data_IF_900410663321
#
_entry.id   IF_900410663321
#
_cell.length_a   1.000
_cell.length_b   1.000
_cell.length_c   1.000
_cell.angle_alpha   90.00
_cell.angle_beta   90.00
_cell.angle_gamma   90.00
#
_symmetry.space_group_name_H-M   'P 1'
#
loop_
_entity.id
_entity.type
_entity.pdbx_description
1 polymer ?
#
# COMPACT_ATOMS: atom_id res chain seq x y z
N UNK A 1 -2.19 6.28 -23.52
CA UNK A 1 -1.28 5.35 -22.70
C UNK A 1 -1.96 5.42 -21.21
N UNK A 2 -2.58 3.87 -20.98
CA UNK A 2 -3.09 3.85 -20.46
C UNK A 2 -2.33 3.87 -18.77
N UNK A 3 -2.84 4.60 -17.49
CA UNK A 3 -2.09 4.86 -16.64
C UNK A 3 -1.55 3.25 -15.47
N UNK A 4 -1.05 2.57 -15.78
CA UNK A 4 -0.93 1.94 -15.24
C UNK A 4 -0.26 1.69 -14.21
N UNK A 5 -0.25 3.12 -12.94
CA UNK A 5 0.34 2.97 -12.07
C UNK A 5 -0.50 4.39 -11.01
N UNK A 6 -0.35 4.45 -10.03
CA UNK A 6 -0.98 5.48 -9.41
C UNK A 6 0.57 6.72 -8.84
N UNK A 7 0.18 7.82 -9.19
CA UNK A 7 1.34 9.12 -8.95
C UNK A 7 0.95 9.29 -7.56
N UNK A 8 1.98 9.13 -6.42
CA UNK A 8 1.67 9.89 -5.46
C UNK A 8 2.85 10.27 -4.86
N UNK A 9 2.41 11.51 -4.24
CA UNK A 9 3.87 12.12 -3.45
C UNK A 9 3.63 12.76 -1.92
N UNK A 10 4.64 12.20 -1.15
CA UNK A 10 4.48 12.11 0.46
C UNK A 10 5.18 13.54 0.73
N UNK A 11 4.52 14.43 1.16
CA UNK A 11 4.91 16.09 1.76
C UNK A 11 5.12 15.87 2.74
N UNK A 12 6.10 16.50 3.60
CA UNK A 12 6.50 16.78 4.84
C UNK A 12 6.07 17.96 5.05
N UNK A 13 4.76 18.18 6.11
CA UNK A 13 4.42 20.04 6.77
C UNK A 13 4.08 20.24 8.18
N UNK A 14 5.05 18.78 8.35
CA UNK A 14 5.47 18.88 9.97
C UNK A 14 6.30 19.71 10.23
N UNK A 15 6.37 20.22 11.98
CA UNK A 15 7.09 20.93 12.80
C UNK A 15 8.49 19.87 13.16
N UNK A 16 8.36 18.82 13.22
CA UNK A 16 8.57 17.54 13.57
C UNK A 16 10.27 17.70 13.24
N UNK A 17 11.22 18.11 14.43
CA UNK A 17 13.20 17.95 13.95
C UNK A 17 13.30 17.00 13.94
N UNK A 18 13.06 15.46 15.10
CA UNK A 18 13.96 14.11 15.28
C UNK A 18 13.61 13.83 13.85
N UNK A 19 13.28 14.31 12.41
CA UNK A 19 13.62 13.63 11.05
C UNK A 19 13.01 12.01 10.85
N UNK A 20 11.81 11.90 11.64
CA UNK A 20 10.85 10.70 11.33
C UNK A 20 11.02 10.07 10.28
N UNK A 21 11.75 8.69 9.94
CA UNK A 21 11.25 7.58 9.00
C UNK A 21 9.89 7.27 9.07
N UNK A 22 9.08 7.60 7.80
CA UNK A 22 7.49 6.99 7.11
C UNK A 22 7.73 6.09 6.65
N UNK A 23 7.01 4.64 6.94
CA UNK A 23 6.46 3.82 6.41
C UNK A 23 5.50 3.57 5.41
N UNK A 24 5.47 2.87 4.25
CA UNK A 24 4.53 2.51 3.45
C UNK A 24 4.20 1.13 3.47
N UNK A 25 3.50 0.34 3.70
CA UNK A 25 3.54 -0.98 3.24
C UNK A 25 1.93 -1.65 3.40
N UNK A 26 1.72 -3.04 2.64
CA UNK A 26 0.29 -3.66 2.76
C UNK A 26 0.14 -4.45 3.32
N UNK A 27 -1.66 -4.87 3.26
CA UNK A 27 -1.28 -5.97 3.78
C UNK A 27 -2.25 -6.93 3.15
N UNK A 28 -1.47 -8.53 3.27
CA UNK A 28 -2.10 -9.25 2.58
C UNK A 28 -3.50 -9.37 2.85
N UNK A 29 -4.68 -9.88 3.14
CA UNK A 29 -6.11 -9.68 3.22
C UNK A 29 -6.51 -11.31 3.12
N UNK A 30 -5.88 -11.81 2.08
CA UNK A 30 -5.66 -13.58 2.38
C UNK A 30 -6.20 -14.45 3.65
N UNK A 31 -7.38 -14.98 3.78
CA UNK A 31 -7.69 -15.66 5.33
C UNK A 31 -6.74 -16.53 5.63
N UNK A 32 -5.81 -17.33 4.74
CA UNK A 32 -5.17 -18.11 5.37
C UNK A 32 -3.39 -17.27 5.49
N UNK A 33 -2.97 -15.79 5.82
CA UNK A 33 -2.02 -15.58 5.75
C UNK A 33 -1.24 -15.01 7.15
N UNK A 34 -0.96 -15.86 7.88
CA UNK A 34 -0.09 -15.77 8.98
C UNK A 34 0.92 -14.88 9.18
N UNK A 35 1.61 -14.29 8.06
CA UNK A 35 2.60 -13.34 8.27
C UNK A 35 2.68 -12.44 8.04
N UNK A 36 3.53 -11.38 9.29
CA UNK A 36 3.67 -10.24 8.94
C UNK A 36 3.72 -9.28 7.83
N UNK A 37 3.12 -7.73 8.18
CA UNK A 37 3.55 -6.90 6.50
C UNK A 37 5.03 -6.88 6.24
N UNK A 38 5.35 -6.48 5.23
CA UNK A 38 6.73 -6.00 4.60
C UNK A 38 6.61 -4.11 4.44
N UNK A 39 7.62 -3.99 4.98
CA UNK A 39 8.04 -2.70 4.55
C UNK A 39 8.16 -2.09 2.99
N UNK A 40 7.06 -2.02 2.74
CA UNK A 40 7.88 -1.40 0.79
C UNK A 40 7.92 -0.75 0.70
N UNK A 41 7.43 0.47 1.39
CA UNK A 41 8.78 1.81 1.28
C UNK A 41 9.06 2.17 2.17
N UNK A 42 10.42 2.90 2.93
CA UNK A 42 10.68 3.89 3.77
C UNK A 42 11.40 4.92 3.52
N UNK A 43 10.80 6.03 3.50
CA UNK A 43 11.48 7.36 3.61
C UNK A 43 11.80 7.91 4.45
N UNK A 44 13.20 7.98 4.84
CA UNK A 44 14.00 8.43 5.50
C UNK A 44 14.65 9.98 4.85
N UNK A 45 14.90 10.76 6.09
CA UNK A 45 15.78 12.20 5.93
C UNK A 45 14.61 13.31 4.80
N UNK A 46 13.49 12.82 5.24
CA UNK A 46 12.34 13.88 4.40
C UNK A 46 12.40 15.10 5.44
N UNK A 47 12.86 16.21 5.01
CA UNK A 47 12.90 17.71 5.83
C UNK A 47 11.73 18.04 5.90
N UNK A 48 11.66 19.53 6.56
CA UNK A 48 10.56 20.29 6.50
C UNK A 48 9.97 21.04 5.12
N UNK A 49 9.03 20.89 4.94
CA UNK A 49 8.56 21.86 3.21
C UNK A 49 9.14 20.16 1.89
N UNK A 50 10.10 19.47 2.27
CA UNK A 50 10.52 18.43 1.65
C UNK A 50 9.12 17.21 1.11
N UNK A 51 9.44 17.08 0.00
CA UNK A 51 8.59 16.13 -0.65
C UNK A 51 9.34 14.97 -1.33
N UNK A 52 8.79 13.74 -1.59
CA UNK A 52 8.99 12.42 -2.29
C UNK A 52 8.15 11.75 -2.80
N UNK A 53 8.56 11.90 -3.93
CA UNK A 53 7.55 11.45 -4.99
C UNK A 53 7.40 9.96 -5.49
N UNK A 54 6.95 9.23 -5.40
CA UNK A 54 6.95 7.65 -5.77
C UNK A 54 5.31 7.12 -6.26
N UNK A 55 5.70 6.07 -7.29
CA UNK A 55 4.61 5.45 -8.14
C UNK A 55 4.15 4.28 -7.04
N UNK A 56 3.18 4.28 -7.18
CA UNK A 56 2.08 2.78 -7.01
C UNK A 56 1.75 1.94 -8.67
N UNK A 57 2.38 0.70 -8.76
CA UNK A 57 2.07 0.17 -9.84
C UNK A 57 1.20 -0.15 -9.84
N UNK A 58 -0.08 -0.37 -10.51
CA UNK A 58 -1.26 -1.58 -10.29
C UNK A 58 -0.68 -3.21 -9.94
N UNK A 59 -0.02 -3.53 -11.30
CA UNK A 59 0.66 -4.38 -11.64
C UNK A 59 1.57 -4.91 -10.04
N UNK A 60 1.93 -6.68 -9.75
CA UNK A 60 2.62 -6.98 -9.23
C UNK A 60 3.21 -7.86 -9.54
N UNK A 61 4.35 -8.67 -8.92
CA UNK A 61 5.05 -10.01 -9.30
C UNK A 61 5.10 -10.97 -8.20
N UNK A 62 5.24 -12.01 -8.83
CA UNK A 62 5.55 -13.35 -7.78
C UNK A 62 7.07 -13.96 -7.87
N UNK A 63 7.48 -14.21 -6.87
CA UNK A 63 8.54 -15.10 -7.26
C UNK A 63 8.62 -16.61 -6.28
N UNK A 64 9.69 -17.54 -6.65
CA UNK A 64 9.76 -18.72 -5.57
C UNK A 64 11.39 -18.21 -4.74
N UNK A 65 11.50 -18.53 -3.54
CA UNK A 65 13.36 -18.79 -3.07
C UNK A 65 13.03 -19.86 -2.18
N UNK A 66 14.07 -20.47 -1.59
CA UNK A 66 14.33 -21.67 -1.16
C UNK A 66 15.34 -21.36 0.22
N UNK A 67 15.71 -22.48 0.94
CA UNK A 67 16.45 -22.34 2.18
C UNK A 67 18.02 -21.25 1.62
N UNK A 68 18.45 -21.56 0.50
CA UNK A 68 19.48 -21.46 0.29
C UNK A 68 19.95 -19.32 -0.29
N UNK A 69 18.77 -19.14 -0.62
CA UNK A 69 18.78 -17.36 -0.89
C UNK A 69 18.84 -17.66 -2.31
N UNK A 70 18.36 -18.69 -3.03
CA UNK A 70 18.47 -18.29 -4.52
C UNK A 70 16.83 -18.01 -4.33
N UNK A 71 16.21 -17.37 -5.96
CA UNK A 71 15.40 -17.12 -6.27
C UNK A 71 15.25 -17.12 -7.77
N UNK A 72 13.76 -18.16 -7.99
CA UNK A 72 13.45 -17.44 -9.57
C UNK A 72 13.35 -16.30 -10.16
N UNK A 73 13.44 -16.11 -11.16
CA UNK A 73 12.86 -15.09 -11.65
C UNK A 73 11.62 -15.02 -11.39
N UNK A 74 11.05 -13.10 -11.30
CA UNK A 74 9.89 -13.06 -11.29
C UNK A 74 9.04 -12.89 -12.32
N UNK A 75 7.67 -13.37 -12.08
CA UNK A 75 6.55 -12.98 -12.98
C UNK A 75 5.25 -11.99 -12.89
N UNK A 76 4.99 -11.84 -13.76
CA UNK A 76 3.55 -10.91 -13.55
C UNK A 76 2.73 -11.67 -13.05
N UNK A 77 1.92 -11.01 -11.88
CA UNK A 77 0.86 -11.66 -11.27
C UNK A 77 -0.51 -10.54 -11.80
N UNK A 78 -1.47 -11.76 -11.69
CA UNK A 78 -2.81 -11.35 -11.85
C UNK A 78 -3.85 -12.22 -11.35
N UNK A 79 -4.69 -11.17 -10.34
CA UNK A 79 -5.93 -12.45 -9.61
C UNK A 79 -6.38 -13.06 -10.40
N UNK A 80 -6.27 -14.40 -9.72
CA UNK A 80 -7.01 -15.48 -9.90
C UNK A 80 -6.52 -16.20 -10.74
N UNK A 81 -4.78 -16.13 -10.47
CA UNK A 81 -3.99 -16.66 -11.34
C UNK A 81 -2.92 -17.39 -10.32
N UNK A 82 -2.68 -19.20 -10.53
CA UNK A 82 -1.55 -19.63 -9.30
C UNK A 82 -0.08 -20.01 -10.60
N UNK A 83 0.66 -19.93 -9.49
CA UNK A 83 2.24 -20.70 -10.02
C UNK A 83 2.61 -21.69 -9.29
N UNK A 84 2.71 -22.50 -10.13
CA UNK A 84 3.56 -24.00 -9.51
C UNK A 84 4.99 -23.98 -9.45
N UNK A 85 5.52 -23.92 -8.48
CA UNK A 85 6.77 -24.37 -8.36
C UNK A 85 6.82 -26.20 -8.07
N UNK A 86 7.85 -26.71 -9.57
CA UNK A 86 7.62 -27.92 -9.80
C UNK A 86 9.44 -28.34 -10.66
N UNK A 87 9.49 -29.44 -10.16
CA UNK A 87 10.55 -29.57 -10.68
C UNK A 87 11.17 -30.02 -12.54
N UNK A 88 12.14 -28.64 -12.83
CA UNK A 88 12.75 -29.17 -13.80
C UNK A 88 13.98 -29.84 -13.93
N UNK A 89 14.30 -30.76 -15.50
CA UNK A 89 15.33 -31.48 -15.93
C UNK A 89 16.87 -30.28 -15.54
N UNK A 90 17.07 -29.11 -15.14
CA UNK A 90 17.87 -28.09 -14.74
C UNK A 90 17.89 -28.22 -13.58
N UNK A 91 16.75 -27.78 -12.62
CA UNK A 91 16.80 -27.20 -11.57
C UNK A 91 14.43 -26.87 -10.96
N UNK A 92 15.06 -26.50 -9.89
CA UNK A 92 13.46 -26.06 -9.70
C UNK A 92 12.90 -25.00 -10.63
N UNK A 93 11.56 -24.58 -10.97
CA UNK A 93 11.16 -23.50 -11.51
C UNK A 93 9.65 -23.54 -11.56
N UNK A 94 9.89 -21.60 -10.88
CA UNK A 94 8.53 -21.17 -10.79
C UNK A 94 7.43 -21.51 -12.37
N UNK A 95 6.07 -21.47 -12.72
CA UNK A 95 5.53 -21.15 -13.61
C UNK A 95 3.99 -21.08 -13.50
N UNK A 96 3.44 -20.47 -14.87
CA UNK A 96 2.07 -20.42 -14.78
C UNK A 96 1.19 -21.63 -14.25
N UNK A 97 0.30 -22.00 -13.39
CA UNK A 97 -0.14 -23.37 -13.77
C UNK A 97 -1.38 -23.07 -14.47
N UNK A 98 -1.67 -24.46 -15.10
CA UNK A 98 -2.52 -24.82 -15.89
C UNK A 98 -4.44 -24.92 -14.81
N UNK A 99 -4.30 -24.81 -13.80
CA UNK A 99 -4.91 -24.71 -13.29
C UNK A 99 -5.62 -23.18 -12.11
N UNK A 100 -6.88 -22.53 -12.19
CA UNK A 100 -6.55 -20.84 -11.99
C UNK A 100 -6.39 -21.34 -10.37
N UNK A 101 -6.09 -19.87 -9.49
CA UNK A 101 -6.12 -19.89 -8.18
C UNK A 101 -7.60 -20.38 -7.88
N UNK A 102 -8.09 -20.61 -6.28
CA UNK A 102 -9.18 -20.92 -6.03
C UNK A 102 -10.26 -19.82 -5.63
N UNK A 103 -9.57 -18.68 -5.88
CA UNK A 103 -10.46 -17.44 -5.63
C UNK A 103 -9.93 -16.56 -7.15
N UNK A 104 -11.06 -15.88 -7.58
CA UNK A 104 -10.70 -15.25 -8.53
C UNK A 104 -9.98 -13.68 -8.30
N UNK A 105 -9.99 -13.58 -6.74
CA UNK A 105 -9.31 -12.00 -6.10
C UNK A 105 -7.96 -12.41 -5.17
N UNK A 106 -7.66 -13.74 -5.32
CA UNK A 106 -6.31 -14.04 -4.97
C UNK A 106 -5.00 -14.70 -5.97
N UNK A 107 -4.27 -14.58 -5.59
CA UNK A 107 -2.82 -14.98 -6.69
C UNK A 107 -2.25 -16.26 -5.58
N UNK A 108 -2.06 -17.31 -5.97
CA UNK A 108 -1.18 -18.77 -5.53
C UNK A 108 -0.21 -18.74 -5.99
N UNK A 109 0.66 -19.17 -4.97
CA UNK A 109 2.69 -20.10 -5.62
C UNK A 109 1.99 -21.80 -4.78
N UNK A 110 2.30 -22.16 -5.51
CA UNK A 110 1.81 -23.62 -4.66
C UNK A 110 3.41 -24.36 -5.10
N UNK A 111 3.58 -25.44 -3.38
CA UNK A 111 4.71 -25.46 -3.96
C UNK A 111 4.90 -27.51 -4.42
N UNK A 112 4.61 -27.72 -5.54
CA UNK A 112 4.22 -28.25 -5.84
C UNK A 112 5.63 -29.53 -6.18
N UNK A 113 6.77 -29.35 -5.78
CA UNK A 113 7.92 -29.92 -5.74
C UNK A 113 7.39 -31.15 -4.44
N UNK A 114 7.98 -32.59 -5.05
CA UNK A 114 8.31 -33.59 -4.09
C UNK A 114 8.81 -33.37 -2.19
N UNK A 115 10.06 -32.88 -2.59
CA UNK A 115 10.71 -32.45 -1.40
C UNK A 115 11.46 -30.86 -1.34
N UNK A 116 11.39 -29.93 -0.26
CA UNK A 116 12.22 -28.88 -0.06
C UNK A 116 11.06 -28.15 0.23
N UNK A 117 11.29 -27.16 1.16
CA UNK A 117 10.17 -25.67 1.41
C UNK A 117 10.47 -24.82 0.80
N UNK A 118 9.59 -23.45 0.11
CA UNK A 118 9.93 -22.82 -0.64
C UNK A 118 9.50 -21.44 0.31
N UNK A 119 10.15 -20.30 0.34
CA UNK A 119 9.43 -18.71 0.06
C UNK A 119 8.16 -18.41 -0.99
N UNK A 120 7.39 -17.92 -0.48
CA UNK A 120 6.44 -17.13 -2.14
C UNK A 120 6.62 -15.87 -1.60
N UNK A 121 7.68 -15.10 -2.65
CA UNK A 121 7.61 -13.28 -2.21
C UNK A 121 6.66 -12.69 -3.58
N UNK A 122 6.04 -11.77 -3.31
CA UNK A 122 5.46 -10.84 -3.90
C UNK A 122 6.41 -9.80 -3.74
N UNK A 123 6.14 -8.85 -5.04
CA UNK A 123 7.13 -7.63 -5.57
C UNK A 123 6.25 -6.60 -6.09
N UNK A 124 6.41 -5.42 -5.85
CA UNK A 124 5.61 -4.36 -6.71
C UNK A 124 6.52 -2.93 -6.63
N UNK A 125 6.88 -2.60 -7.82
CA UNK A 125 7.91 -1.84 -8.02
C UNK A 125 9.19 -2.44 -8.24
N UNK A 126 9.34 -3.52 -7.99
CA UNK A 126 10.79 -4.48 -8.00
C UNK A 126 11.12 -4.70 -6.20
N UNK A 127 10.42 -4.03 -5.48
CA UNK A 127 10.49 -3.94 -3.84
C UNK A 127 9.65 -5.31 -3.25
N UNK A 128 9.95 -5.51 -2.40
CA UNK A 128 8.96 -6.97 -1.66
C UNK A 128 8.28 -6.51 -0.94
N UNK A 129 6.94 -7.04 -1.29
CA UNK A 129 5.47 -6.30 -0.43
C UNK A 129 4.82 -7.10 0.24
N UNK A 130 5.00 -8.75 0.02
CA UNK A 130 4.77 -9.88 0.74
C UNK A 130 5.61 -11.12 1.02
N UNK A 131 5.68 -11.84 1.37
CA UNK A 131 6.54 -12.27 1.80
C UNK A 131 5.60 -13.83 2.31
N UNK A 132 5.54 -15.20 1.98
CA UNK A 132 5.11 -16.13 2.83
C UNK A 132 6.23 -17.32 3.11
N UNK A 133 6.71 -17.82 4.33
CA UNK A 133 8.13 -18.57 4.23
C UNK A 133 7.11 -20.18 4.26
N UNK A 134 8.93 -21.06 4.09
CA UNK A 134 8.15 -22.40 5.19
C UNK A 134 7.16 -22.95 4.43
N UNK A 135 6.69 -22.91 3.00
CA UNK A 135 5.55 -23.76 2.74
C UNK A 135 6.57 -25.13 2.32
N UNK A 136 5.84 -26.10 2.82
CA UNK A 136 6.67 -27.48 2.20
C UNK A 136 5.51 -27.90 0.75
N UNK A 137 6.42 -29.04 0.72
CA UNK A 137 5.65 -29.92 -0.62
C UNK A 137 4.00 -29.97 -0.06
N UNK A 138 3.06 -30.07 -1.52
CA UNK A 138 1.86 -29.97 -1.02
C UNK A 138 0.84 -28.62 -0.78
N UNK A 139 1.48 -28.14 -0.35
CA UNK A 139 0.94 -26.98 0.25
C UNK A 139 1.12 -25.16 -0.61
N UNK A 140 -0.06 -24.51 -0.22
CA UNK A 140 0.67 -22.84 -1.03
C UNK A 140 0.55 -22.07 -0.20
N UNK A 141 0.76 -20.55 -0.59
CA UNK A 141 1.04 -19.57 -0.70
C UNK A 141 -0.19 -18.96 -1.22
N UNK A 142 -0.95 -17.73 -0.61
CA UNK A 142 -2.38 -17.48 -0.79
C UNK A 142 -2.28 -15.84 -0.02
N UNK A 143 -2.38 -15.26 -1.86
CA UNK A 143 -1.70 -13.39 -1.56
C UNK A 143 -3.22 -12.77 -2.30
N UNK A 144 -3.66 -11.70 -1.38
CA UNK A 144 -4.58 -10.58 -2.08
C UNK A 144 -4.47 -9.57 -1.24
N UNK A 145 -4.33 -8.18 -2.35
CA UNK A 145 -3.99 -7.11 -1.95
C UNK A 145 -5.28 -6.34 -2.61
N UNK A 146 -5.97 -5.45 -1.67
CA UNK A 146 -6.41 -4.67 -2.31
C UNK A 146 -5.90 -3.21 -2.35
N UNK A 147 -6.44 -2.09 -3.71
CA UNK A 147 -5.80 -0.89 -3.87
C UNK A 147 -5.35 -0.39 -2.28
N UNK A 148 -4.85 -0.98 -1.35
CA UNK A 148 -4.94 0.48 -0.28
C UNK A 148 -3.41 0.47 0.24
N UNK A 149 -2.84 1.65 0.88
CA UNK A 149 -2.03 1.07 1.71
C UNK A 149 -2.09 2.07 2.93
N UNK A 150 -1.14 1.36 3.87
CA UNK A 150 -1.02 1.60 5.43
C UNK A 150 0.82 2.85 5.41
N UNK A 151 0.22 3.57 5.92
CA UNK A 151 1.47 4.62 6.02
C UNK A 151 1.38 5.10 8.00
N UNK A 152 2.83 5.05 8.04
CA UNK A 152 2.82 5.47 9.75
C UNK A 152 4.30 6.06 10.06
N UNK A 153 4.76 6.55 10.54
CA UNK A 153 5.84 7.51 11.50
C UNK A 153 6.52 5.94 12.05
N UNK A 154 7.32 5.48 11.67
CA UNK A 154 7.90 4.13 12.37
C UNK A 154 9.82 4.18 12.22
N UNK A 155 10.61 3.86 13.30
CA UNK A 155 12.02 4.30 13.30
C UNK A 155 12.56 3.24 12.91
N UNK A 156 13.84 2.72 12.49
CA UNK A 156 14.41 1.43 12.52
C UNK A 156 13.77 0.59 12.04
N UNK A 157 13.09 0.59 10.55
CA UNK A 157 12.63 -0.06 9.55
C UNK A 157 13.88 -0.24 7.97
N UNK A 158 13.74 -1.47 7.86
CA UNK A 158 14.38 -1.02 7.13
C UNK A 158 14.14 -1.54 5.70
N UNK A 159 13.25 -0.88 4.56
CA UNK A 159 13.00 -1.52 3.34
C UNK A 159 12.77 -2.90 2.76
N UNK A 160 11.70 -3.54 2.48
CA UNK A 160 11.68 -4.99 2.22
C UNK A 160 11.93 -5.94 3.33
N UNK A 161 12.22 -5.59 4.06
CA UNK A 161 11.73 -6.55 5.73
C UNK A 161 10.02 -6.49 5.95
N UNK A 162 10.43 -8.24 6.97
CA UNK A 162 9.38 -8.26 7.75
C UNK A 162 9.21 -7.09 8.97
N UNK A 163 8.05 -6.22 9.14
CA UNK A 163 7.73 -5.17 10.56
C UNK A 163 7.55 -6.00 11.54
N UNK A 164 7.74 -5.96 12.46
CA UNK A 164 7.33 -6.59 13.75
C UNK A 164 5.66 -6.02 14.32
N UNK A 165 4.80 -6.81 13.94
CA UNK A 165 3.35 -6.72 14.80
C UNK A 165 3.15 -5.19 15.75
N UNK A 166 4.04 -5.27 16.62
CA UNK A 166 4.02 -3.75 17.81
C UNK A 166 3.86 -2.35 16.91
N UNK A 167 4.88 -2.63 15.59
CA UNK A 167 4.69 -1.72 14.53
C UNK A 167 3.80 -1.38 13.60
N UNK A 168 3.51 -2.65 13.09
CA UNK A 168 2.16 -2.47 12.66
C UNK A 168 0.85 -2.34 13.29
N UNK A 169 0.81 -2.94 14.75
CA UNK A 169 -0.76 -2.10 15.37
C UNK A 169 -0.60 -0.31 15.73
N UNK A 170 0.64 0.26 15.86
CA UNK A 170 0.98 1.57 16.28
C UNK A 170 0.23 1.91 14.87
N UNK A 171 0.30 1.89 13.14
CA UNK A 171 0.13 2.32 12.26
C UNK A 171 -1.32 2.18 11.74
N UNK A 172 -2.11 2.56 11.87
CA UNK A 172 -3.65 3.00 11.68
C UNK A 172 -4.05 3.99 10.41
N UNK A 173 -3.05 4.38 9.69
CA UNK A 173 -3.77 5.17 8.89
C UNK A 173 -3.79 4.50 7.59
N UNK A 174 -4.99 4.21 7.03
CA UNK A 174 -5.17 3.37 5.70
C UNK A 174 -5.70 4.62 4.76
N UNK A 175 -5.10 4.45 3.60
CA UNK A 175 -5.59 5.10 2.10
C UNK A 175 -5.59 4.31 1.18
N UNK A 176 -7.13 4.25 0.86
CA UNK A 176 -7.93 3.84 -0.30
C UNK A 176 -7.49 4.27 -1.82
N UNK A 177 -6.60 3.40 -1.96
CA UNK A 177 -5.98 4.33 -3.88
C UNK A 177 -7.11 4.04 -4.82
N UNK A 178 -8.53 3.54 -4.94
CA UNK A 178 -9.47 3.02 -5.62
C UNK A 178 -10.17 4.06 -6.33
N UNK A 179 -9.72 4.30 -7.92
CA UNK A 179 -10.21 5.45 -8.42
C UNK A 179 -9.22 6.57 -8.37
N UNK A 180 -8.02 6.11 -7.61
CA UNK A 180 -7.32 7.28 -7.67
C UNK A 180 -6.37 7.31 -8.58
N UNK A 181 -5.85 8.43 -9.87
CA UNK A 181 -4.54 8.27 -10.41
C UNK A 181 -3.19 8.81 -10.36
N UNK A 182 -3.48 9.75 -8.75
CA UNK A 182 -2.33 10.67 -8.48
C UNK A 182 -2.94 11.37 -7.08
N UNK A 183 -2.25 11.14 -6.07
CA UNK A 183 -2.71 12.31 -4.89
C UNK A 183 -1.31 12.72 -3.91
N UNK A 184 -1.66 13.88 -3.45
CA UNK A 184 -0.22 14.54 -2.33
C UNK A 184 -0.72 13.84 -1.12
N UNK A 185 0.30 13.23 -0.50
CA UNK A 185 -0.03 12.49 0.63
C UNK A 185 0.62 13.66 1.91
N UNK A 186 -0.01 14.46 2.42
CA UNK A 186 0.35 15.71 3.37
C UNK A 186 0.64 14.89 5.08
N UNK A 187 1.94 15.17 5.39
CA UNK A 187 2.38 14.92 6.51
C UNK A 187 2.16 16.10 7.42
N UNK A 188 1.36 16.04 8.35
CA UNK A 188 1.08 17.72 9.05
C UNK A 188 1.12 17.31 10.66
N UNK A 189 1.54 18.43 11.68
CA UNK A 189 1.56 18.17 13.25
C UNK A 189 0.04 18.44 13.52
N UNK A 190 -0.61 17.23 14.51
CA UNK A 190 -1.92 16.94 15.17
C UNK A 190 -1.86 18.13 16.31
N UNK A 191 -3.06 19.27 15.64
CA UNK A 191 -3.44 19.88 16.96
C UNK A 191 -4.00 19.88 18.00
N UNK A 192 -4.07 18.21 17.96
CA UNK A 192 -5.12 17.35 19.18
C UNK A 192 -6.68 17.66 19.07
N UNK A 193 -7.24 18.35 18.10
CA UNK A 193 -8.76 18.59 18.13
C UNK A 193 -9.04 18.17 16.83
N UNK A 194 -8.29 18.85 15.46
CA UNK A 194 -8.54 18.39 14.59
C UNK A 194 -7.67 17.52 13.48
N UNK A 195 -8.59 16.64 12.75
CA UNK A 195 -8.25 16.12 12.01
C UNK A 195 -6.92 16.21 10.72
N UNK A 196 -6.01 15.62 10.33
CA UNK A 196 -5.21 16.87 9.20
C UNK A 196 -5.79 16.06 8.03
N UNK A 197 -5.93 17.08 7.37
CA UNK A 197 -6.34 16.85 6.03
C UNK A 197 -4.89 16.01 5.34
N UNK A 198 -5.63 15.34 4.57
CA UNK A 198 -4.81 14.41 3.46
C UNK A 198 -5.85 14.95 2.41
N UNK A 199 -5.12 15.87 1.30
CA UNK A 199 -5.52 16.35 0.17
C UNK A 199 -5.21 15.33 -0.82
N UNK A 200 -6.20 14.42 -0.98
CA UNK A 200 -6.20 13.20 -2.44
C UNK A 200 -6.83 14.14 -3.52
N UNK A 201 -5.78 15.08 -4.21
CA UNK A 201 -6.75 15.81 -5.55
C UNK A 201 -6.56 14.51 -6.60
N UNK A 202 -7.22 14.41 -7.11
CA UNK A 202 -8.29 15.10 -7.96
C UNK A 202 -9.34 15.34 -7.57
N UNK A 203 -10.03 16.12 -6.71
CA UNK A 203 -11.24 16.13 -6.29
C UNK A 203 -11.96 15.51 -5.12
N UNK A 204 -10.81 14.57 -4.21
CA UNK A 204 -11.30 14.58 -2.99
C UNK A 204 -10.69 14.79 -1.72
N UNK A 205 -10.86 15.63 -0.68
CA UNK A 205 -10.20 15.70 0.38
C UNK A 205 -10.33 14.45 1.39
N UNK A 206 -9.38 13.90 1.76
CA UNK A 206 -9.50 13.20 2.88
C UNK A 206 -8.73 13.72 4.47
N UNK A 207 -9.13 13.74 5.37
CA UNK A 207 -8.08 14.14 6.46
C UNK A 207 -8.09 12.93 7.68
N UNK A 208 -7.06 12.97 8.28
CA UNK A 208 -6.59 11.71 9.37
C UNK A 208 -6.05 12.74 10.17
N UNK A 209 -6.53 12.69 11.81
CA UNK A 209 -5.97 13.04 12.79
C UNK A 209 -5.26 12.34 13.58
N UNK A 210 -4.18 12.66 14.54
CA UNK A 210 -3.35 12.01 15.72
C UNK A 210 -4.29 12.01 16.84
N UNK A 211 -4.62 10.96 17.88
CA UNK A 211 -5.09 11.39 18.65
C UNK A 211 -4.08 11.10 19.83
N UNK A 212 -4.18 12.41 21.37
CA UNK A 212 -3.39 11.98 22.48
C UNK A 212 -3.83 10.37 22.96
N UNK A 213 -2.97 9.42 22.39
CA UNK A 213 -3.15 7.92 22.63
C UNK A 213 -3.04 7.03 21.57
N UNK A 214 -2.44 7.45 20.79
CA UNK A 214 -1.72 6.34 19.29
C UNK A 214 -2.34 6.09 18.96
N UNK A 215 -3.68 6.37 18.74
CA UNK A 215 -4.53 5.67 17.43
C UNK A 215 -5.09 7.01 16.45
N UNK A 216 -4.93 6.92 14.85
CA UNK A 216 -5.34 7.38 14.33
C UNK A 216 -6.93 6.92 13.68
N UNK A 217 -7.76 7.95 12.92
CA UNK A 217 -8.87 7.82 12.58
C UNK A 217 -9.22 8.25 10.84
N UNK A 218 -10.11 7.70 9.99
CA UNK A 218 -10.26 8.19 8.74
C UNK A 218 -11.12 8.48 8.68
N UNK A 219 -12.22 9.81 8.90
CA UNK A 219 -13.89 9.84 8.06
C UNK A 219 -13.68 10.41 6.86
N UNK A 220 -14.27 9.58 6.27
CA UNK A 220 -14.69 10.29 4.72
C UNK A 220 -15.81 11.21 4.55
N UNK A 221 -15.44 12.84 4.07
CA UNK A 221 -16.70 13.51 3.43
C UNK A 221 -17.24 12.96 2.39
N UNK A 222 -18.70 12.76 2.37
CA UNK A 222 -19.26 12.64 0.65
C UNK A 222 -18.79 14.23 0.35
N UNK A 223 -18.10 13.95 -1.54
CA UNK A 223 -17.94 15.52 -2.07
C UNK A 223 -18.87 16.44 -2.76
N UNK A 224 -18.90 17.52 -2.26
CA UNK A 224 -19.66 18.29 -2.98
C UNK A 224 -18.95 19.24 -4.54
N UNK A 225 -20.01 18.45 -5.31
CA UNK A 225 -19.99 18.95 -7.01
C UNK A 225 -19.33 20.33 -6.98
N UNK A 226 -18.72 20.87 -8.10
CA UNK A 226 -18.52 22.08 -8.16
C UNK A 226 -19.17 22.87 -9.22
N UNK A 227 -20.50 22.47 -9.34
CA UNK A 227 -21.28 23.08 -10.18
C UNK A 227 -22.47 23.71 -9.99
N UNK A 228 -22.63 24.39 -8.81
CA UNK A 228 -23.39 25.67 -8.83
C UNK A 228 -22.81 26.64 -7.53
N UNK A 229 -22.30 27.42 -8.10
CA UNK A 229 -22.22 29.11 -8.02
C UNK A 229 -22.70 29.51 -8.90
N UNK A 230 -23.98 30.06 -9.12
CA UNK A 230 -24.27 31.45 -9.48
C UNK A 230 -23.73 32.70 -9.15
N UNK A 231 -22.94 32.75 -10.15
CA UNK A 231 -22.51 34.46 -10.08
C UNK A 231 -23.77 35.31 -10.29
N UNK A 232 -24.48 35.44 -9.38
CA UNK A 232 -25.97 36.63 -9.19
C UNK A 232 -25.09 38.22 -9.20
N UNK A 233 -24.56 38.72 -10.06
CA UNK A 233 -24.24 40.41 -10.71
C UNK A 233 -25.58 40.85 -9.84
N UNK A 234 -25.84 41.97 -8.84
CA UNK A 234 -26.95 42.75 -8.91
C UNK A 234 -26.68 43.46 -7.91
N UNK A 235 -26.51 44.95 -8.22
CA UNK A 235 -27.35 45.95 -7.57
C UNK A 235 -28.31 45.72 -6.96
N UNK A 236 -28.71 46.27 -5.57
CA UNK A 236 -29.90 47.04 -5.06
C UNK A 236 -29.70 47.88 -3.90
N UNK A 237 -29.96 49.40 -4.16
CA UNK A 237 -30.10 50.23 -3.14
C UNK A 237 -31.21 50.11 -2.45
N UNK A 238 -31.35 49.61 -1.38
CA UNK A 238 -32.71 49.69 -0.23
C UNK A 238 -32.34 50.91 0.77
N UNK A 239 -33.21 51.84 0.33
CA UNK A 239 -33.53 53.22 1.13
C UNK A 239 -34.38 52.86 2.58
N UNK A 240 -33.41 54.18 3.11
CA UNK A 240 -34.40 54.51 4.38
C UNK A 240 -35.37 55.45 3.86
N UNK A 241 -36.54 54.88 4.79
CA UNK A 241 -37.67 55.70 4.97
C UNK A 241 -38.59 54.84 6.23
N UNK A 242 -38.74 55.21 7.36
CA UNK A 242 -39.61 56.60 8.06
C UNK A 242 -38.94 57.06 9.34
#
# INVERSE_FOLDING_TARGET
MAWSQISLNLINRSQDLNNTEYVIFQKNVAEDFSELAVAWRVVQNLGIGDNHPFAYPLQFYVSAGDSWGNFTPQMAAVDGQAYDMVKSTSGDVLQLSATPASSLTEVEVRNNLQTGGISANVFRDGKKLATKTNISPGQKAVFEFLPRIFIGAASQIVEGQVMNSAIISQINTELDLFGISSADIVIADGDGNRGLPIDVEPGRRYCVSRWRGGGVRVDVSPGDDPASVEIVNGLETEAAGV
#
